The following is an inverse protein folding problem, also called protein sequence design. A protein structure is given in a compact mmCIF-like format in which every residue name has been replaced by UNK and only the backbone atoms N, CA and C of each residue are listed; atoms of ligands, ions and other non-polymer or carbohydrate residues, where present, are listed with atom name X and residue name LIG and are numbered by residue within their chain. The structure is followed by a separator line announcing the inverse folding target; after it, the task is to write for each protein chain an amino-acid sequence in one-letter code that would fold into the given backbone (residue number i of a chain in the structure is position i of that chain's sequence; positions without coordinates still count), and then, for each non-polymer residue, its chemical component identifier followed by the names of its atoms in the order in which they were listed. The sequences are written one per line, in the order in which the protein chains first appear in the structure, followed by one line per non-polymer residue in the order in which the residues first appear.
data_IF_338132570424
#
_entry.id   IF_338132570424
#
_cell.length_a   1.000
_cell.length_b   1.000
_cell.length_c   1.000
_cell.angle_alpha   90.00
_cell.angle_beta   90.00
_cell.angle_gamma   90.00
#
_symmetry.space_group_name_H-M   'P 1'
#
loop_
_entity.id
_entity.type
_entity.pdbx_description
1 polymer ?
#
# COMPACT_ATOMS: atom_id res chain seq x y z
N UNK A 1 11.88 11.97 22.80
CA UNK A 1 10.55 12.23 22.23
C UNK A 1 10.28 12.00 20.84
N UNK A 2 11.30 12.12 20.29
CA UNK A 2 11.23 11.86 18.27
C UNK A 2 10.63 10.68 18.44
N UNK A 3 10.83 9.60 19.04
CA UNK A 3 10.02 8.25 19.19
C UNK A 3 8.25 8.26 19.02
N UNK A 4 7.79 9.23 20.24
CA UNK A 4 6.54 8.85 19.99
C UNK A 4 5.80 9.75 18.74
N UNK A 5 6.32 11.11 18.83
CA UNK A 5 6.22 11.90 17.74
C UNK A 5 5.92 11.46 16.25
N UNK A 6 6.92 10.40 15.79
CA UNK A 6 7.09 9.75 14.83
C UNK A 6 6.58 8.78 14.55
N UNK A 7 6.40 7.37 15.54
CA UNK A 7 5.96 6.35 15.52
C UNK A 7 4.35 6.21 15.37
N UNK A 8 4.04 7.10 15.83
CA UNK A 8 2.76 7.00 16.51
C UNK A 8 1.89 7.12 14.68
N UNK A 9 2.81 8.01 14.36
CA UNK A 9 1.52 8.21 12.62
C UNK A 9 2.14 6.96 12.11
N UNK A 10 2.79 5.92 12.08
CA UNK A 10 3.27 5.09 11.21
C UNK A 10 2.45 4.29 10.94
N UNK A 11 1.10 3.71 11.78
CA UNK A 11 0.20 3.27 11.71
C UNK A 11 -0.84 3.95 10.46
N UNK A 12 -1.40 4.98 10.53
CA UNK A 12 -1.28 5.85 9.31
C UNK A 12 -1.20 5.51 7.74
N UNK A 13 0.34 5.58 7.84
CA UNK A 13 1.39 5.40 6.61
C UNK A 13 0.88 3.84 6.31
N UNK A 14 1.01 2.72 6.66
CA UNK A 14 0.94 1.26 7.07
C UNK A 14 -0.59 0.65 6.67
N UNK A 15 -1.84 1.54 6.97
CA UNK A 15 -3.28 1.31 6.68
C UNK A 15 -3.35 1.78 5.57
N UNK A 16 -2.77 2.82 4.68
CA UNK A 16 -3.31 3.62 3.76
C UNK A 16 -3.93 3.11 2.59
N UNK A 17 -2.97 2.09 2.32
CA UNK A 17 -3.05 1.61 0.78
C UNK A 17 -4.56 0.19 0.93
N UNK A 18 -4.62 0.34 2.39
CA UNK A 18 -5.96 -0.88 2.64
C UNK A 18 -7.15 -0.03 3.09
N UNK A 19 -6.62 1.34 3.45
CA UNK A 19 -7.83 1.90 4.33
C UNK A 19 -9.39 2.04 3.71
N UNK A 20 -9.69 1.52 2.55
CA UNK A 20 -10.50 1.52 2.10
C UNK A 20 -11.46 0.12 1.81
N UNK A 21 -9.99 -0.65 1.87
CA UNK A 21 -10.50 -2.50 1.60
C UNK A 21 -10.77 -2.92 3.10
N UNK A 22 -11.56 -4.32 2.84
CA UNK A 22 -12.26 -5.00 3.93
C UNK A 22 -11.00 -5.43 4.75
N UNK A 23 -10.56 -4.44 5.63
CA UNK A 23 -9.85 -4.99 6.95
C UNK A 23 -10.62 -4.73 8.14
N UNK A 24 -10.93 -5.82 8.91
CA UNK A 24 -11.32 -6.50 9.79
C UNK A 24 -10.62 -4.97 11.39
N UNK A 25 -11.47 -4.55 11.98
CA UNK A 25 -10.78 -3.47 13.67
C UNK A 25 -9.64 -3.89 13.72
N UNK A 26 -9.64 -5.57 14.35
CA UNK A 26 -8.71 -6.03 15.18
C UNK A 26 -7.45 -6.29 14.05
N UNK A 27 -7.60 -5.99 12.41
CA UNK A 27 -6.64 -6.63 11.50
C UNK A 27 -5.82 -5.16 11.41
N UNK A 28 -6.68 -3.89 11.31
CA UNK A 28 -6.17 -2.73 11.41
C UNK A 28 -5.40 -2.03 12.74
N UNK A 29 -5.63 -2.70 13.60
CA UNK A 29 -4.74 -2.58 14.93
C UNK A 29 -3.65 -3.73 14.99
N UNK A 30 -3.68 -4.17 14.43
CA UNK A 30 -2.14 -5.31 14.52
C UNK A 30 -1.36 -4.18 13.49
N UNK A 31 -1.78 -3.87 11.80
CA UNK A 31 -1.15 -3.52 11.37
C UNK A 31 -0.40 -1.88 11.44
N UNK A 32 -1.45 -1.47 12.46
CA UNK A 32 -0.56 -0.05 13.28
C UNK A 32 0.15 -0.41 14.42
N UNK A 33 -0.08 -1.61 15.16
CA UNK A 33 1.37 -1.87 16.25
C UNK A 33 2.49 -2.26 14.90
N UNK A 34 1.97 -2.78 14.56
CA UNK A 34 3.61 -3.54 13.53
C UNK A 34 4.19 -2.50 13.32
N UNK A 35 3.63 -1.16 12.34
CA UNK A 35 4.47 -0.50 11.72
C UNK A 35 4.74 0.69 12.85
N UNK A 36 4.39 0.76 14.02
CA UNK A 36 4.76 1.36 14.97
C UNK A 36 5.96 0.90 15.95
N UNK A 37 6.22 -0.21 16.24
CA UNK A 37 7.52 -1.18 15.76
C UNK A 37 8.69 -1.10 14.96
N UNK A 38 8.26 -1.02 13.74
CA UNK A 38 9.09 -1.35 12.60
C UNK A 38 9.74 0.18 12.79
N UNK A 39 8.98 1.49 13.21
CA UNK A 39 9.35 2.76 12.99
C UNK A 39 10.22 3.46 14.53
N UNK A 40 9.66 2.89 15.04
CA UNK A 40 10.62 2.82 16.56
C UNK A 40 11.73 2.57 16.28
N UNK A 41 11.78 1.06 15.78
CA UNK A 41 12.96 0.02 15.98
C UNK A 41 13.92 1.15 14.63
N UNK A 42 13.42 1.47 13.30
CA UNK A 42 14.13 1.99 12.72
C UNK A 42 14.58 3.23 13.33
N UNK A 43 13.93 3.83 13.82
CA UNK A 43 14.55 5.47 14.49
C UNK A 43 15.85 4.78 15.29
N UNK A 44 15.70 3.40 16.12
CA UNK A 44 16.43 3.14 16.89
C UNK A 44 17.98 2.38 16.68
N UNK A 45 17.67 2.15 15.35
CA UNK A 45 18.66 0.73 14.76
C UNK A 45 19.19 1.29 13.39
N UNK A 46 18.29 1.83 12.62
CA UNK A 46 18.53 2.07 10.82
C UNK A 46 18.72 2.90 10.80
N UNK A 47 18.06 4.45 11.57
CA UNK A 47 18.79 5.60 11.16
C UNK A 47 20.08 5.56 11.67
N UNK A 48 20.99 5.24 12.58
CA UNK A 48 22.18 5.41 12.95
C UNK A 48 23.28 4.58 11.80
N UNK A 49 22.56 3.20 11.62
CA UNK A 49 23.15 2.47 10.75
C UNK A 49 23.53 2.82 9.19
N UNK A 50 22.15 3.50 8.64
CA UNK A 50 22.27 4.13 7.23
C UNK A 50 23.18 5.59 7.43
N UNK A 51 23.51 6.14 8.58
CA UNK A 51 24.20 7.37 8.78
C UNK A 51 25.56 6.83 8.59
N UNK A 52 26.18 6.44 9.55
CA UNK A 52 27.59 5.50 9.74
C UNK A 52 28.23 4.71 8.76
N UNK A 53 26.92 3.55 7.97
CA UNK A 53 27.97 2.57 7.36
C UNK A 53 27.17 2.72 5.81
N UNK A 54 26.18 3.84 5.45
CA UNK A 54 25.88 4.14 4.35
C UNK A 54 26.31 5.13 3.62
N UNK A 55 26.48 5.92 4.50
CA UNK A 55 26.80 7.49 4.25
C UNK A 55 24.74 7.98 4.04
N UNK A 56 23.72 7.63 4.57
CA UNK A 56 22.76 8.29 4.15
C UNK A 56 22.37 8.61 5.45
N UNK A 57 22.31 10.20 4.69
CA UNK A 57 21.88 10.98 6.33
C UNK A 57 20.49 11.05 6.21
N UNK A 58 19.51 10.17 6.51
CA UNK A 58 17.92 10.97 6.71
C UNK A 58 17.76 11.55 8.32
N UNK A 59 17.78 13.13 7.68
CA UNK A 59 17.78 14.03 9.59
C UNK A 59 16.00 13.84 9.95
N UNK A 60 15.57 13.51 9.55
CA UNK A 60 13.94 13.32 9.95
C UNK A 60 13.42 11.83 10.28
N UNK A 61 13.84 10.70 9.74
CA UNK A 61 14.03 9.38 9.95
C UNK A 61 12.50 9.06 8.86
N UNK A 62 12.94 9.99 8.03
CA UNK A 62 11.40 9.38 6.79
C UNK A 62 11.27 8.28 6.48
N UNK A 63 12.56 7.39 5.82
CA UNK A 63 12.71 5.85 5.69
C UNK A 63 12.30 5.50 7.19
N UNK A 64 12.04 5.56 8.42
CA UNK A 64 11.58 5.03 9.42
C UNK A 64 9.68 5.12 9.33
N UNK A 65 9.50 6.32 9.36
CA UNK A 65 7.87 6.76 9.11
C UNK A 65 7.24 6.63 7.81
N UNK A 66 7.88 6.87 7.21
CA UNK A 66 6.74 6.47 5.74
C UNK A 66 7.59 5.59 4.45
N UNK A 67 8.93 5.32 4.77
CA UNK A 67 9.77 4.05 3.90
C UNK A 67 8.98 2.73 3.67
N UNK A 68 9.59 2.61 5.60
CA UNK A 68 9.32 1.07 5.55
C UNK A 68 8.10 0.56 6.19
N UNK A 69 7.17 1.67 6.71
CA UNK A 69 6.02 1.67 7.22
C UNK A 69 4.74 1.78 5.42
N UNK A 70 5.57 2.61 4.53
CA UNK A 70 5.26 1.96 3.28
C UNK A 70 5.21 1.27 2.37
N UNK A 71 6.21 0.72 2.62
CA UNK A 71 6.87 -0.87 1.99
C UNK A 71 5.54 -2.08 3.00
N UNK A 72 5.42 -1.84 4.34
CA UNK A 72 4.43 -2.93 5.25
C UNK A 72 3.05 -2.61 4.13
N UNK A 73 2.89 -1.48 3.84
CA UNK A 73 1.33 -1.13 3.35
C UNK A 73 0.82 -1.85 1.81
N UNK A 74 2.53 -1.65 1.04
CA UNK A 74 2.56 -2.28 -0.03
C UNK A 74 2.22 -4.05 0.01
N UNK A 75 2.82 -4.71 1.16
CA UNK A 75 2.50 -5.39 1.15
C UNK A 75 1.42 -6.56 1.77
N UNK A 76 0.95 -5.92 3.04
CA UNK A 76 -0.92 -5.79 3.27
C UNK A 76 -1.99 -5.83 2.10
N UNK A 77 -2.02 -4.55 1.01
CA UNK A 77 -2.54 -4.85 -0.01
C UNK A 77 -2.45 -5.98 -0.83
N UNK A 78 -1.04 -6.39 -0.99
CA UNK A 78 -1.53 -7.77 -1.51
C UNK A 78 -1.87 -9.06 -1.14
N UNK A 79 -1.73 -8.84 0.41
CA UNK A 79 -2.35 -9.73 0.97
C UNK A 79 -4.18 -9.83 0.87
N UNK A 80 -4.52 -8.60 1.15
CA UNK A 80 -6.22 -8.12 1.06
C UNK A 80 -6.56 -8.11 -0.62
N UNK A 81 -5.36 -7.88 -1.56
CA UNK A 81 -5.89 -8.23 -2.57
C UNK A 81 -6.23 -9.72 -2.96
N UNK A 82 -4.95 -10.76 -2.95
CA UNK A 82 -5.43 -12.16 -2.72
C UNK A 82 -6.76 -13.18 -1.80
N UNK A 83 -7.20 -11.99 -0.99
CA UNK A 83 -7.92 -12.31 -0.38
C UNK A 83 -9.64 -12.20 -0.84
N UNK A 84 -9.66 -11.11 -1.71
CA UNK A 84 -10.69 -10.10 -2.44
C UNK A 84 -11.51 -11.30 -3.11
N UNK A 85 -12.45 -11.12 -2.84
CA UNK A 85 -13.94 -12.44 -3.62
C UNK A 85 -15.47 -11.77 -3.63
N UNK A 86 -16.33 -12.14 -4.27
CA UNK A 86 -17.21 -11.98 -4.20
C UNK A 86 -17.91 -12.27 -3.19
N UNK A 87 -17.61 -13.31 -2.19
CA UNK A 87 -18.31 -14.35 -1.24
C UNK A 87 -18.10 -12.94 -0.03
N UNK A 88 -17.22 -12.56 0.36
CA UNK A 88 -16.75 -11.37 1.56
C UNK A 88 -16.90 -10.13 0.62
N UNK A 89 -16.85 -9.76 -0.12
CA UNK A 89 -16.92 -8.27 -0.84
C UNK A 89 -18.43 -7.55 -1.46
N UNK A 90 -19.07 -9.03 -1.63
CA UNK A 90 -20.58 -8.36 -2.92
C UNK A 90 -19.75 -8.20 -3.75
N UNK A 91 -21.03 -7.54 -4.40
CA UNK A 91 -20.84 -6.06 -5.68
C UNK A 91 -19.47 -5.06 -5.45
N UNK A 92 -19.49 -4.70 -4.33
CA UNK A 92 -18.74 -3.68 -4.06
C UNK A 92 -17.30 -4.07 -4.04
N UNK A 93 -16.64 -5.07 -4.58
CA UNK A 93 -15.41 -5.86 -5.42
C UNK A 93 -14.99 -4.71 -6.23
N UNK A 94 -16.06 -4.80 -7.20
CA UNK A 94 -15.99 -4.04 -8.47
C UNK A 94 -15.98 -2.78 -8.50
N UNK A 95 -15.87 -1.98 -7.42
CA UNK A 95 -16.19 -0.53 -6.86
C UNK A 95 -14.72 -0.68 -6.68
N UNK A 96 -13.97 -1.12 -5.53
CA UNK A 96 -12.78 -1.03 -5.09
C UNK A 96 -11.87 -1.64 -6.15
N UNK A 97 -12.09 -2.62 -6.50
CA UNK A 97 -10.92 -3.34 -7.96
C UNK A 97 -11.48 -2.88 -9.24
N UNK A 98 -11.62 -2.13 -10.14
CA UNK A 98 -12.49 -1.74 -10.69
C UNK A 98 -11.92 -2.48 -12.19
N UNK A 99 -10.89 -3.14 -12.43
CA UNK A 99 -10.01 -3.96 -12.96
C UNK A 99 -10.74 -4.83 -13.15
N UNK A 100 -10.96 -5.45 -12.06
CA UNK A 100 -12.14 -7.09 -11.99
C UNK A 100 -13.29 -6.86 -12.36
N UNK A 101 -13.89 -5.74 -12.81
CA UNK A 101 -15.37 -5.54 -13.34
C UNK A 101 -15.30 -6.25 -14.88
N UNK A 102 -16.19 -7.15 -15.30
CA UNK A 102 -16.57 -7.82 -16.37
C UNK A 102 -16.21 -6.15 -17.12
N UNK A 103 -15.94 -6.80 -19.12
CA UNK A 103 -15.84 -5.19 -19.81
C UNK A 103 -17.82 -4.96 -20.11
N UNK A 104 -17.83 -3.86 -20.44
CA UNK A 104 -18.95 -3.29 -20.78
C UNK A 104 -20.20 -3.89 -21.33
N UNK A 105 -19.50 -4.53 -22.85
CA UNK A 105 -20.48 -5.19 -23.57
C UNK A 105 -20.80 -6.73 -23.26
N UNK A 106 -20.37 -6.91 -21.61
CA UNK A 106 -20.98 -8.06 -21.29
C UNK A 106 -22.26 -8.26 -20.11
N UNK A 107 -23.19 -9.06 -21.00
CA UNK A 107 -24.60 -9.35 -19.84
C UNK A 107 -23.89 -9.25 -18.25
N UNK A 108 -22.92 -9.89 -17.77
CA UNK A 108 -22.99 -9.56 -16.51
C UNK A 108 -22.48 -8.33 -15.89
N UNK A 109 -21.47 -7.85 -16.59
CA UNK A 109 -21.18 -5.88 -16.63
C UNK A 109 -22.95 -5.57 -16.48
N UNK A 110 -23.36 -5.24 -17.00
CA UNK A 110 -24.92 -4.86 -17.24
C UNK A 110 -25.78 -5.31 -16.16
N UNK A 111 -25.81 -6.75 -15.98
CA UNK A 111 -26.95 -6.82 -14.66
C UNK A 111 -26.04 -6.26 -13.05
N UNK A 112 -24.60 -6.48 -13.16
CA UNK A 112 -23.95 -5.51 -12.17
C UNK A 112 -24.17 -4.41 -11.80
N UNK A 113 -24.10 -3.36 -13.02
CA UNK A 113 -24.40 -2.11 -13.19
C UNK A 113 -25.91 -1.75 -12.74
N UNK A 114 -26.64 -2.94 -12.90
CA UNK A 114 -28.14 -2.37 -12.76
C UNK A 114 -28.33 -2.24 -11.20
N UNK A 115 -27.71 -3.63 -10.46
CA UNK A 115 -27.69 -3.46 -9.49
C UNK A 115 -27.02 -2.46 -8.38
N UNK A 116 -25.81 -1.65 -8.82
CA UNK A 116 -24.64 -1.16 -8.57
C UNK A 116 -24.45 0.23 -9.49
N UNK A 117 -24.81 0.83 -9.67
CA UNK A 117 -24.59 1.88 -10.64
C UNK A 117 -23.26 2.48 -10.71
N UNK A 118 -22.78 2.69 -9.93
CA UNK A 118 -21.29 3.08 -8.83
C UNK A 118 -20.53 2.29 -9.68
N UNK A 119 -20.44 0.93 -10.20
CA UNK A 119 -19.07 -0.04 -11.17
C UNK A 119 -18.78 0.27 -12.42
N UNK A 120 -17.74 1.14 -12.86
CA UNK A 120 -17.05 1.32 -14.27
C UNK A 120 -16.83 -0.48 -15.01
N UNK A 121 -16.96 -0.47 -16.29
CA UNK A 121 -16.68 -0.98 -16.72
C UNK A 121 -14.91 -1.56 -16.65
N UNK A 122 -14.37 -2.96 -16.48
CA UNK A 122 -13.38 -3.57 -16.20
C UNK A 122 -12.64 -4.33 -17.63
N UNK A 123 -11.56 -5.34 -17.06
CA UNK A 123 -11.04 -6.23 -18.10
C UNK A 123 -11.22 -7.55 -17.57
N UNK A 124 -12.11 -8.10 -16.62
CA UNK A 124 -12.04 -8.85 -16.00
C UNK A 124 -11.64 -9.88 -15.25
N UNK A 125 -10.70 -8.75 -14.54
CA UNK A 125 -9.68 -9.26 -13.96
C UNK A 125 -9.58 -10.15 -13.05
N UNK A 126 -8.95 -11.79 -12.97
CA UNK A 126 -8.81 -12.64 -11.98
C UNK A 126 -7.96 -11.75 -10.41
N UNK A 127 -8.38 -12.77 -9.27
CA UNK A 127 -7.89 -12.48 -8.30
C UNK A 127 -5.98 -12.21 -8.54
N UNK A 128 -5.55 -13.00 -9.16
CA UNK A 128 -4.39 -13.27 -9.65
C UNK A 128 -3.78 -12.52 -10.27
N UNK A 129 -4.48 -11.55 -11.46
CA UNK A 129 -4.18 -10.54 -12.16
C UNK A 129 -3.93 -9.39 -11.17
N UNK A 130 -5.24 -9.17 -10.36
CA UNK A 130 -5.21 -8.39 -9.56
C UNK A 130 -4.00 -8.56 -8.12
N UNK A 131 -3.79 -9.04 -7.75
CA UNK A 131 -2.34 -9.40 -7.08
C UNK A 131 -1.08 -9.43 -7.51
N UNK A 132 -0.77 -9.41 -8.80
CA UNK A 132 0.43 -9.20 -9.80
C UNK A 132 0.60 -7.94 -10.06
N UNK A 133 -0.43 -6.59 -10.14
CA UNK A 133 -0.72 -5.46 -10.48
C UNK A 133 -0.25 -5.01 -9.25
N UNK A 134 -0.90 -5.59 -7.74
CA UNK A 134 -0.09 -4.89 -6.26
C UNK A 134 1.15 -5.10 -6.55
N UNK A 135 1.60 -6.07 -6.55
CA UNK A 135 2.88 -6.40 -6.70
C UNK A 135 4.11 -5.73 -7.70
N UNK A 136 3.42 -5.06 -8.47
CA UNK A 136 4.24 -4.61 -9.95
C UNK A 136 3.96 -3.33 -9.35
N UNK A 137 2.69 -2.49 -8.93
CA UNK A 137 3.08 -1.61 -8.23
C UNK A 137 3.68 -0.49 -6.95
N UNK A 138 4.00 -1.77 -6.16
CA UNK A 138 4.86 -1.63 -4.83
C UNK A 138 6.54 -1.50 -5.70
N UNK A 139 7.15 -2.32 -6.78
CA UNK A 139 8.33 -2.28 -7.46
C UNK A 139 8.21 -1.27 -8.06
N UNK A 140 7.54 -1.15 -9.10
CA UNK A 140 7.95 0.15 -9.63
C UNK A 140 7.53 1.42 -8.67
N UNK A 141 6.92 1.59 -8.12
CA UNK A 141 6.45 2.91 -7.15
C UNK A 141 8.33 2.84 -6.36
N UNK A 142 8.84 1.82 -5.94
CA UNK A 142 10.21 1.79 -5.52
C UNK A 142 11.32 2.33 -6.80
N UNK A 143 11.51 1.50 -8.13
CA UNK A 143 12.64 1.93 -8.73
C UNK A 143 12.39 3.52 -9.06
N UNK A 144 11.25 3.62 -9.33
CA UNK A 144 10.39 5.29 -9.84
C UNK A 144 11.22 5.94 -8.50
N UNK A 145 11.21 5.90 -7.45
CA UNK A 145 11.71 6.67 -6.17
C UNK A 145 12.88 6.79 -6.39
N UNK A 146 13.62 6.05 -6.49
CA UNK A 146 15.63 5.79 -6.36
C UNK A 146 15.76 6.22 -7.77
N UNK A 147 14.91 5.86 -8.96
CA UNK A 147 15.78 6.81 -10.05
C UNK A 147 15.01 7.79 -10.02
N UNK A 148 14.62 8.79 -9.81
CA UNK A 148 13.54 10.26 -9.65
C UNK A 148 14.88 10.74 -8.27
N UNK A 149 14.71 10.37 -7.07
CA UNK A 149 15.82 10.53 -6.13
C UNK A 149 17.25 10.77 -6.54
N UNK A 150 17.58 9.76 -7.13
CA UNK A 150 19.36 10.07 -7.48
C UNK A 150 19.45 11.29 -8.81
N UNK A 151 18.11 11.38 -10.00
CA UNK A 151 19.21 12.02 -10.85
C UNK A 151 18.70 13.38 -10.47
N UNK A 152 17.75 13.46 -9.36
CA UNK A 152 17.28 14.52 -8.83
C UNK A 152 18.58 15.69 -7.78
N UNK A 153 19.20 14.57 -6.80
CA UNK A 153 20.16 15.12 -6.24
C UNK A 153 21.46 15.16 -6.99
N UNK A 154 21.92 14.43 -8.52
CA UNK A 154 23.06 15.08 -8.70
C UNK A 154 22.83 16.07 -9.65
N UNK A 155 21.74 16.91 -9.43
CA UNK A 155 21.81 18.19 -9.92
C UNK A 155 21.47 19.30 -9.28
N UNK A 156 21.36 18.61 -7.36
CA UNK A 156 21.63 19.63 -6.34
C UNK A 156 23.10 19.92 -6.22
N UNK A 157 23.40 21.32 -6.09
CA UNK A 157 24.71 22.21 -5.55
C UNK A 157 25.10 21.63 -4.31
#
# INVERSE_FOLDING_TARGET
MVHIQNATLAGGVAIGSTANMLVHPFGAMIIGALAAIISTIGYKVATPYLAKNLNIHDTCGVNNLHGMPGILAGLVSIVVASMAREDNYGLSLYQLYPARSPAENTTEFQNIHSVLSGVAPGYGWSERNQVCAQVEALFTTLASAMAGGIVTGEGMP
#
